data_IF_372970869121
#
_entry.id   IF_372970869121
#
_cell.length_a   1.000
_cell.length_b   1.000
_cell.length_c   1.000
_cell.angle_alpha   90.00
_cell.angle_beta   90.00
_cell.angle_gamma   90.00
#
_symmetry.space_group_name_H-M   'P 1'
#
loop_
_entity.id
_entity.type
_entity.pdbx_description
1 polymer ?
#
# COMPACT_ATOMS: atom_id res chain seq x y z
N UNK A 1 4.22 -17.45 -3.63
CA UNK A 1 3.40 -18.15 -3.34
C UNK A 1 1.84 -17.69 -2.85
N UNK A 2 1.58 -16.16 -2.32
CA UNK A 2 0.24 -15.61 -2.16
C UNK A 2 0.03 -14.93 -2.93
N UNK A 3 1.27 -14.21 -3.61
CA UNK A 3 0.74 -13.76 -4.68
C UNK A 3 0.37 -14.57 -6.32
N UNK A 4 1.26 -15.48 -6.49
CA UNK A 4 0.90 -16.22 -7.73
C UNK A 4 -0.40 -17.16 -7.55
N UNK A 5 -1.32 -17.54 -6.06
CA UNK A 5 -2.34 -17.99 -6.06
C UNK A 5 -3.61 -16.62 -6.43
N UNK A 6 -2.90 -15.29 -6.05
CA UNK A 6 -4.25 -14.31 -6.13
C UNK A 6 -4.06 -14.47 -7.86
N UNK A 7 -2.99 -14.53 -8.99
CA UNK A 7 -3.02 -13.89 -9.92
C UNK A 7 -3.71 -15.40 -11.09
N UNK A 8 -3.82 -16.37 -10.41
CA UNK A 8 -4.11 -17.56 -10.96
C UNK A 8 -5.96 -17.37 -10.37
N UNK A 9 -6.25 -16.87 -9.41
CA UNK A 9 -7.49 -16.22 -9.07
C UNK A 9 -7.88 -15.36 -9.87
N UNK A 10 -7.23 -14.59 -10.68
CA UNK A 10 -7.80 -13.37 -10.99
C UNK A 10 -7.73 -13.50 -12.77
N UNK A 11 -7.12 -14.92 -13.30
CA UNK A 11 -7.21 -15.44 -14.24
C UNK A 11 -8.58 -16.33 -14.21
N UNK A 12 -9.13 -16.80 -13.54
CA UNK A 12 -10.53 -17.59 -13.57
C UNK A 12 -11.41 -16.58 -13.59
N UNK A 13 -12.56 -17.20 -14.70
CA UNK A 13 -13.71 -16.70 -15.46
C UNK A 13 -14.98 -16.05 -14.20
N UNK A 14 -15.71 -15.48 -14.16
CA UNK A 14 -16.71 -15.41 -13.33
C UNK A 14 -17.47 -16.63 -13.12
N UNK A 15 -17.94 -17.44 -13.75
CA UNK A 15 -18.41 -19.12 -14.18
C UNK A 15 -17.04 -20.04 -13.79
N UNK A 16 -16.18 -20.16 -13.43
CA UNK A 16 -15.68 -21.34 -12.52
C UNK A 16 -16.14 -21.21 -11.02
N UNK A 17 -16.20 -22.28 -10.48
CA UNK A 17 -16.31 -22.98 -9.08
C UNK A 17 -15.16 -22.32 -8.27
N UNK A 18 -14.91 -20.97 -7.84
CA UNK A 18 -13.85 -20.68 -7.53
C UNK A 18 -13.78 -21.18 -5.94
N UNK A 19 -12.72 -22.48 -5.72
CA UNK A 19 -12.19 -22.76 -4.63
C UNK A 19 -11.10 -22.48 -3.82
N UNK A 20 -11.37 -21.39 -2.85
CA UNK A 20 -10.32 -20.53 -2.15
C UNK A 20 -9.54 -21.59 -0.87
N UNK A 21 -9.94 -22.87 -1.01
CA UNK A 21 -9.24 -24.20 0.06
C UNK A 21 -8.63 -25.16 -1.13
N UNK A 22 -9.27 -25.33 -2.30
CA UNK A 22 -7.88 -25.84 -3.05
C UNK A 22 -6.82 -25.31 -3.68
N UNK A 23 -7.40 -23.56 -3.86
CA UNK A 23 -5.84 -22.90 -4.44
C UNK A 23 -4.70 -22.65 -3.19
N UNK A 24 -5.10 -22.32 -2.13
CA UNK A 24 -4.68 -22.33 -0.59
C UNK A 24 -3.71 -23.32 -0.80
N UNK A 25 -4.23 -24.90 -0.83
CA UNK A 25 -3.62 -25.98 -0.40
C UNK A 25 -2.06 -26.04 -1.65
N UNK A 26 -2.90 -25.96 -3.16
CA UNK A 26 -1.78 -26.07 -3.95
C UNK A 26 -0.74 -24.77 -3.74
N UNK A 27 -0.79 -23.80 -3.29
CA UNK A 27 0.24 -22.58 -3.10
C UNK A 27 1.08 -22.70 -1.22
N UNK A 28 0.48 -23.62 -0.51
CA UNK A 28 0.64 -23.55 0.39
C UNK A 28 0.52 -22.65 1.13
N UNK A 29 -0.98 -21.91 0.79
CA UNK A 29 -0.61 -20.52 1.76
C UNK A 29 -2.05 -20.58 2.73
N UNK A 30 -2.34 -19.83 3.38
CA UNK A 30 -3.57 -20.07 4.13
C UNK A 30 -4.77 -19.02 3.31
N UNK A 31 -5.43 -20.12 3.55
CA UNK A 31 -7.29 -19.88 3.00
C UNK A 31 -7.69 -18.19 3.36
N UNK A 32 -7.67 -18.19 4.76
CA UNK A 32 -8.19 -16.89 4.92
C UNK A 32 -7.42 -15.31 4.59
N UNK A 33 -6.21 -15.77 4.83
CA UNK A 33 -5.29 -14.33 3.93
C UNK A 33 -5.37 -14.38 2.72
N UNK A 34 -6.02 -15.44 1.92
CA UNK A 34 -5.86 -15.34 0.47
C UNK A 34 -7.41 -14.74 0.29
N UNK A 35 -8.50 -15.22 0.88
CA UNK A 35 -9.63 -14.71 0.73
C UNK A 35 -9.79 -13.35 1.08
N UNK A 36 -9.02 -13.09 1.97
CA UNK A 36 -9.45 -11.04 2.80
C UNK A 36 -8.37 -10.44 1.57
N UNK A 37 -7.48 -10.56 1.34
CA UNK A 37 -6.84 -10.01 -0.03
C UNK A 37 -7.66 -9.60 -1.49
N UNK A 38 -8.31 -11.27 -1.56
CA UNK A 38 -8.85 -10.93 -2.93
C UNK A 38 -10.27 -10.60 -2.84
N UNK A 39 -10.90 -10.32 -1.70
CA UNK A 39 -11.74 -9.16 -1.40
C UNK A 39 -11.54 -7.75 -1.04
N UNK A 40 -10.58 -7.46 -0.83
CA UNK A 40 -9.81 -5.81 -0.61
C UNK A 40 -9.65 -5.84 0.64
N UNK A 41 -10.20 -6.91 1.78
CA UNK A 41 -9.99 -6.20 2.89
C UNK A 41 -8.70 -5.80 3.82
N UNK A 42 -7.26 -6.95 3.15
CA UNK A 42 -6.18 -6.62 3.60
C UNK A 42 -5.24 -5.85 1.95
N UNK A 43 -5.25 -4.94 2.22
CA UNK A 43 -4.06 -4.26 1.58
C UNK A 43 -2.98 -4.40 1.11
N UNK A 44 -2.05 -4.24 0.26
CA UNK A 44 -0.53 -4.87 0.12
C UNK A 44 -0.01 -4.02 1.20
N UNK A 45 1.12 -4.43 1.81
CA UNK A 45 2.23 -3.54 2.18
C UNK A 45 2.61 -2.35 2.22
N UNK A 46 3.01 -2.39 0.98
CA UNK A 46 3.19 -1.26 0.23
C UNK A 46 2.18 -0.10 0.57
N UNK A 47 1.00 -0.10 0.01
CA UNK A 47 -0.33 0.49 0.13
C UNK A 47 -0.43 0.96 1.54
N UNK A 48 -0.54 0.21 2.34
CA UNK A 48 -0.69 0.23 3.77
C UNK A 48 0.04 1.29 4.34
N UNK A 49 2.06 1.22 4.11
CA UNK A 49 2.92 1.84 4.28
C UNK A 49 2.47 2.82 3.67
N UNK A 50 2.46 3.25 2.64
CA UNK A 50 1.76 4.43 2.04
C UNK A 50 0.58 5.38 2.87
N UNK A 51 -0.68 4.69 2.88
CA UNK A 51 -1.55 5.18 4.01
C UNK A 51 -1.52 5.62 5.16
N UNK A 52 -0.30 5.27 6.08
CA UNK A 52 0.14 5.36 7.18
C UNK A 52 1.01 6.38 7.15
N UNK A 53 1.55 7.00 6.25
CA UNK A 53 2.29 8.61 5.98
C UNK A 53 1.34 9.31 6.14
N UNK A 54 1.92 10.03 7.12
CA UNK A 54 1.16 11.39 7.57
C UNK A 54 1.67 12.73 6.72
N UNK A 55 1.91 12.06 5.59
CA UNK A 55 2.25 12.99 4.37
C UNK A 55 2.28 12.70 3.28
N UNK A 56 1.20 12.76 2.13
CA UNK A 56 1.31 12.38 0.65
C UNK A 56 2.51 12.98 0.21
N UNK A 57 2.93 11.54 -0.52
CA UNK A 57 4.45 11.81 -1.32
C UNK A 57 4.54 12.97 -1.94
N UNK A 58 3.76 13.43 -2.95
CA UNK A 58 3.42 14.94 -3.87
C UNK A 58 3.84 16.21 -2.06
N UNK A 59 3.68 16.29 -1.32
CA UNK A 59 3.98 16.94 0.09
C UNK A 59 5.01 17.10 0.56
N UNK A 60 5.28 15.71 0.81
CA UNK A 60 6.88 15.65 1.17
C UNK A 60 8.17 16.56 -0.03
N UNK A 61 7.41 16.10 -1.23
CA UNK A 61 8.34 16.78 -2.32
C UNK A 61 8.55 18.22 -2.05
N UNK A 62 7.48 19.03 -2.24
CA UNK A 62 7.16 20.29 -1.77
C UNK A 62 7.47 20.62 -0.54
N UNK A 63 7.68 19.93 0.72
CA UNK A 63 7.89 20.54 1.81
C UNK A 63 9.72 20.40 1.85
N UNK A 64 10.02 19.24 1.51
CA UNK A 64 11.39 19.26 1.29
C UNK A 64 12.12 20.85 -0.08
N UNK A 65 11.68 21.03 -0.92
CA UNK A 65 12.31 22.29 -1.70
C UNK A 65 11.80 23.08 -0.76
N UNK A 66 10.78 23.62 -0.01
CA UNK A 66 10.47 24.50 0.81
C UNK A 66 11.30 24.69 1.90
N UNK A 67 12.13 23.66 2.55
CA UNK A 67 13.06 23.65 3.61
C UNK A 67 14.41 24.01 3.01
N UNK A 68 14.96 23.77 2.26
CA UNK A 68 16.08 23.49 1.33
C UNK A 68 15.92 25.29 1.13
N UNK A 69 15.03 25.91 0.31
CA UNK A 69 15.49 27.40 0.57
C UNK A 69 14.98 28.41 1.28
N UNK A 70 14.33 27.99 2.72
CA UNK A 70 14.85 28.19 4.00
C UNK A 70 16.12 28.80 4.21
N UNK A 71 16.65 27.10 4.46
CA UNK A 71 18.04 26.81 4.93
C UNK A 71 18.92 27.98 4.53
N UNK A 72 18.58 27.89 2.46
CA UNK A 72 19.70 28.64 1.88
C UNK A 72 19.61 30.13 2.20
N UNK A 73 18.50 30.65 2.35
CA UNK A 73 17.73 31.81 3.24
C UNK A 73 19.01 32.43 4.58
N UNK A 74 18.97 31.64 5.14
CA UNK A 74 19.45 31.39 6.62
C UNK A 74 18.09 31.75 7.91
N UNK A 75 17.03 31.03 7.34
CA UNK A 75 15.84 31.26 7.89
C UNK A 75 15.65 29.55 8.55
N UNK A 76 15.69 29.79 9.94
CA UNK A 76 15.53 28.09 10.81
C UNK A 76 14.30 27.62 10.06
N UNK A 77 13.93 26.28 9.66
CA UNK A 77 12.34 25.98 9.20
C UNK A 77 11.86 25.63 10.63
N UNK A 78 10.58 26.22 10.81
CA UNK A 78 9.60 25.76 11.94
C UNK A 78 8.55 24.85 11.61
N UNK A 79 8.49 23.89 12.63
CA UNK A 79 7.42 22.84 12.54
C UNK A 79 6.15 22.78 12.35
N UNK A 80 5.76 24.39 12.74
CA UNK A 80 4.54 24.67 12.23
C UNK A 80 4.57 24.78 10.61
N UNK A 81 5.05 24.83 9.79
CA UNK A 81 5.38 24.60 8.09
C UNK A 81 4.76 23.31 8.19
N UNK A 82 4.97 22.21 8.74
CA UNK A 82 4.36 20.99 8.46
C UNK A 82 3.07 20.22 9.25
N UNK A 83 2.28 21.46 9.46
CA UNK A 83 0.79 21.32 9.90
C UNK A 83 -0.21 22.11 9.46
N UNK A 84 -0.02 22.54 8.24
CA UNK A 84 -1.13 23.40 7.71
C UNK A 84 -1.07 22.45 6.32
N UNK A 85 -1.60 21.42 6.69
CA UNK A 85 -1.91 20.11 5.34
C UNK A 85 -3.03 19.53 6.00
#
# INVERSE_FOLDING_TARGET
>A
PLEEALAELDTLGPNDTLSYQALAKKYSCCCLTLTRRHRGVCALREDKAKDQLVLHPRNKVEIVQYVKLLTERHLMPTRKVLVRI
#
